data_IF_205351503774
#
_entry.id   IF_205351503774
#
_cell.length_a   1.000
_cell.length_b   1.000
_cell.length_c   1.000
_cell.angle_alpha   90.00
_cell.angle_beta   90.00
_cell.angle_gamma   90.00
#
_symmetry.space_group_name_H-M   'P 1'
#
loop_
_entity.id
_entity.type
_entity.pdbx_description
1 polymer ?
#
# COMPACT_ATOMS: atom_id res chain seq x y z
N UNK A 1 -11.90 -11.23 -1.95
CA UNK A 1 -11.85 -10.23 -3.01
C UNK A 1 -10.63 -9.03 -2.98
N UNK A 2 -10.74 -8.98 -4.54
CA UNK A 2 -9.31 -8.17 -4.47
C UNK A 2 -10.67 -6.90 -4.56
N UNK A 3 -9.90 -5.40 -3.54
CA UNK A 3 -10.80 -4.57 -3.96
C UNK A 3 -10.19 -4.05 -5.72
N UNK A 4 -11.34 -3.42 -6.15
CA UNK A 4 -11.04 -2.92 -7.37
C UNK A 4 -9.89 -1.84 -7.33
N UNK A 5 -8.90 -0.82 -7.79
CA UNK A 5 -8.01 -0.07 -8.22
C UNK A 5 -9.32 1.16 -7.82
N UNK A 6 -9.91 1.54 -8.34
CA UNK A 6 -11.23 2.40 -8.46
C UNK A 6 -11.50 2.36 -7.02
N UNK A 7 -11.62 1.41 -6.32
CA UNK A 7 -12.11 1.62 -5.02
C UNK A 7 -10.94 1.57 -3.66
N UNK A 8 -10.13 1.58 -3.92
CA UNK A 8 -8.93 1.72 -2.77
C UNK A 8 -8.88 3.30 -2.60
N UNK A 9 -8.49 3.23 -1.16
CA UNK A 9 -9.05 4.20 -0.15
C UNK A 9 -7.74 4.50 0.82
N UNK A 10 -7.41 5.69 0.79
CA UNK A 10 -5.98 6.27 1.73
C UNK A 10 -6.49 6.43 3.09
N UNK A 11 -5.89 6.53 4.45
CA UNK A 11 -6.14 7.20 5.16
C UNK A 11 -5.03 8.41 5.43
N UNK A 12 -4.49 7.86 5.45
CA UNK A 12 -3.03 8.92 6.50
C UNK A 12 -1.79 8.74 5.19
N UNK A 13 -2.04 10.32 4.58
CA UNK A 13 -3.25 11.52 4.27
C UNK A 13 -4.45 11.04 3.76
N UNK A 14 -5.68 10.76 3.86
CA UNK A 14 -7.00 10.69 3.04
C UNK A 14 -6.43 10.87 1.97
N UNK A 15 -7.41 10.02 1.07
CA UNK A 15 -6.81 10.14 -0.44
C UNK A 15 -7.54 9.05 -1.38
N UNK A 16 -7.88 9.05 -2.66
CA UNK A 16 -8.40 7.68 -3.47
C UNK A 16 -7.56 7.33 -4.41
N UNK A 17 -7.14 6.36 -5.16
CA UNK A 17 -6.42 5.98 -6.51
C UNK A 17 -6.77 6.83 -7.47
N UNK A 18 -5.65 7.45 -8.10
CA UNK A 18 -5.97 8.24 -9.39
C UNK A 18 -6.22 9.98 -8.69
N UNK A 19 -7.16 9.66 -7.52
CA UNK A 19 -7.35 11.25 -6.89
C UNK A 19 -6.43 11.48 -5.93
N UNK A 20 -6.79 12.73 -5.07
CA UNK A 20 -5.87 13.40 -4.13
C UNK A 20 -5.21 12.18 -3.51
N UNK A 21 -3.94 12.85 -2.91
CA UNK A 21 -2.86 11.61 -2.15
C UNK A 21 -2.79 10.52 -3.17
N UNK A 22 -3.20 10.06 -3.92
CA UNK A 22 -2.31 8.89 -5.13
C UNK A 22 -1.30 8.85 -5.38
N UNK A 23 -0.35 10.32 -5.73
CA UNK A 23 0.94 10.70 -5.75
C UNK A 23 1.83 10.10 -4.77
N UNK A 24 1.19 10.92 -3.14
CA UNK A 24 2.01 10.28 -2.24
C UNK A 24 2.24 8.91 -2.10
N UNK A 25 1.10 8.24 -2.40
CA UNK A 25 0.94 6.60 -1.91
C UNK A 25 1.79 5.78 -2.97
N UNK A 26 2.17 6.34 -4.02
CA UNK A 26 2.54 5.66 -5.32
C UNK A 26 4.65 5.67 -4.78
N UNK A 27 4.46 7.65 -4.71
CA UNK A 27 5.88 7.53 -4.55
C UNK A 27 6.55 7.00 -2.92
N UNK A 28 5.55 7.06 -1.88
CA UNK A 28 5.82 5.81 -0.83
C UNK A 28 6.37 4.20 -1.16
N UNK A 29 5.28 3.81 -2.12
CA UNK A 29 5.26 2.29 -2.53
C UNK A 29 7.15 2.33 -2.93
N UNK A 30 7.07 2.76 -4.06
CA UNK A 30 8.46 3.46 -5.49
C UNK A 30 9.51 3.31 -3.97
N UNK A 31 9.46 4.14 -3.15
CA UNK A 31 10.53 4.43 -1.87
C UNK A 31 10.41 2.60 -1.27
N UNK A 32 9.64 2.33 -0.49
CA UNK A 32 10.16 0.78 -0.62
C UNK A 32 10.45 0.23 -1.12
N UNK A 33 10.43 0.00 -2.61
CA UNK A 33 10.97 -1.10 -3.30
C UNK A 33 12.34 -0.71 -3.70
N UNK A 34 12.66 0.40 -3.52
CA UNK A 34 14.10 0.90 -3.86
C UNK A 34 14.94 0.96 -3.18
N UNK A 35 14.56 0.97 -1.55
CA UNK A 35 15.18 0.81 -0.53
C UNK A 35 15.23 -0.54 0.54
N UNK A 36 14.70 -1.38 0.05
CA UNK A 36 14.74 -2.84 0.56
C UNK A 36 15.57 -3.77 0.30
N UNK A 37 16.35 -4.58 0.76
CA UNK A 37 17.81 -5.12 0.68
C UNK A 37 17.36 -6.33 -0.40
N UNK A 38 16.30 -7.18 0.33
CA UNK A 38 15.60 -8.42 -0.22
C UNK A 38 14.04 -8.05 -0.24
N UNK A 39 13.41 -9.32 -1.05
CA UNK A 39 11.75 -9.37 -1.18
C UNK A 39 11.07 -9.02 0.42
N UNK A 40 11.71 -10.60 1.21
CA UNK A 40 11.00 -10.55 2.35
C UNK A 40 10.99 -8.71 2.97
N UNK A 41 11.87 -8.09 3.06
CA UNK A 41 12.00 -6.94 3.82
C UNK A 41 10.96 -5.91 2.91
N UNK A 42 11.34 -6.11 1.68
CA UNK A 42 10.19 -5.55 1.17
C UNK A 42 8.99 -5.72 1.48
N UNK A 43 8.44 -7.06 1.56
CA UNK A 43 7.06 -7.77 1.90
C UNK A 43 6.35 -6.99 3.37
N UNK A 44 7.49 -7.05 4.15
CA UNK A 44 7.08 -6.57 5.55
C UNK A 44 6.97 -5.33 6.03
N UNK A 45 7.81 -4.23 4.98
CA UNK A 45 7.27 -2.96 4.86
C UNK A 45 6.31 -2.51 4.13
N UNK A 46 6.16 -3.66 3.15
CA UNK A 46 4.38 -3.32 2.59
C UNK A 46 3.03 -3.26 3.45
N UNK A 47 2.91 -4.53 3.90
CA UNK A 47 2.86 -5.06 5.23
C UNK A 47 1.91 -3.16 5.96
N UNK A 48 3.74 -3.18 6.79
CA UNK A 48 3.40 -2.11 7.93
C UNK A 48 2.18 -0.29 6.97
N UNK A 49 3.22 -0.49 5.66
CA UNK A 49 2.58 0.45 5.03
C UNK A 49 0.94 0.63 4.79
N UNK A 50 0.47 -0.98 4.18
CA UNK A 50 -0.88 -1.14 3.76
C UNK A 50 -1.47 -0.65 5.67
N UNK A 51 -0.97 -1.41 6.64
CA UNK A 51 -2.26 -1.30 8.12
C UNK A 51 -1.94 0.68 8.26
N UNK A 52 -1.14 1.11 7.85
CA UNK A 52 -0.94 2.92 8.22
C UNK A 52 -1.57 3.68 7.10
N UNK A 53 -2.05 2.93 5.91
CA UNK A 53 -2.39 3.78 4.79
C UNK A 53 -3.65 3.36 3.95
N UNK A 54 -4.33 1.95 4.14
CA UNK A 54 -5.02 1.53 3.43
C UNK A 54 -6.21 1.62 4.72
N UNK A 55 -7.43 2.09 4.31
CA UNK A 55 -8.74 1.46 5.07
C UNK A 55 -9.01 0.43 5.37
N UNK A 56 -8.96 -0.93 4.20
CA UNK A 56 -8.58 -2.14 4.82
C UNK A 56 -7.47 -2.69 5.80
N UNK A 57 -6.42 -1.98 5.88
CA UNK A 57 -4.89 -2.45 6.24
C UNK A 57 -4.44 -3.03 5.23
N UNK A 58 -4.01 -4.06 5.93
CA UNK A 58 -2.80 -5.29 5.16
C UNK A 58 -4.03 -6.30 4.22
N UNK A 59 -5.61 -6.04 4.83
CA UNK A 59 -6.30 -7.43 4.12
C UNK A 59 -6.37 -6.41 2.26
N UNK A 60 -6.08 -5.55 2.36
CA UNK A 60 -6.28 -4.44 0.64
C UNK A 60 -5.23 -5.17 0.15
N UNK A 61 -4.16 -5.56 0.26
CA UNK A 61 -2.98 -6.71 0.03
C UNK A 61 -3.87 -8.00 -1.28
N UNK A 62 -2.86 -8.01 -2.15
CA UNK A 62 -2.69 -9.39 -2.26
C UNK A 62 -2.11 -10.42 -1.76
N UNK A 63 -3.39 -11.86 -1.27
CA UNK A 63 -3.15 -12.76 -0.90
C UNK A 63 -1.40 -13.16 -0.63
N UNK A 64 -0.77 -13.27 -1.51
CA UNK A 64 0.16 -13.55 -1.59
C UNK A 64 1.44 -12.65 -0.80
N UNK A 65 0.87 -11.21 -0.89
CA UNK A 65 1.85 -10.47 0.38
C UNK A 65 1.44 -10.15 1.36
N UNK A 66 0.11 -11.05 2.08
CA UNK A 66 -0.23 -10.67 3.23
C UNK A 66 0.50 -11.51 4.18
N UNK A 67 1.34 -10.87 5.30
CA UNK A 67 1.73 -10.85 6.21
C UNK A 67 1.59 -10.67 7.66
#
# INVERSE_FOLDING_TARGET
MRTLTKDVKFVNPPGVHGGEGSTVAHNQILRIIDTSKDYETFVKRLNNWAEDRLESGKMGLPIELRR
#
